data_IF_329153808507
#
_entry.id   IF_329153808507
#
_cell.length_a   1.000
_cell.length_b   1.000
_cell.length_c   1.000
_cell.angle_alpha   90.00
_cell.angle_beta   90.00
_cell.angle_gamma   90.00
#
_symmetry.space_group_name_H-M   'P 1'
#
loop_
_entity.id
_entity.type
_entity.pdbx_description
1 polymer ?
#
# COMPACT_ATOMS: atom_id res chain seq x y z
N UNK A 1 -64.40 3.96 -45.99
CA UNK A 1 -63.06 3.77 -46.21
C UNK A 1 -62.28 4.50 -44.84
N UNK A 2 -61.87 3.01 -44.37
CA UNK A 2 -61.15 3.31 -42.59
C UNK A 2 -59.49 3.03 -43.09
N UNK A 3 -59.14 3.99 -42.98
CA UNK A 3 -57.58 4.13 -43.08
C UNK A 3 -57.20 2.76 -41.83
N UNK A 4 -56.33 1.86 -42.42
CA UNK A 4 -55.51 1.16 -41.26
C UNK A 4 -54.07 1.20 -41.34
N UNK A 5 -53.25 2.03 -41.26
CA UNK A 5 -52.06 1.81 -41.51
C UNK A 5 -50.80 2.93 -41.04
N UNK A 6 -51.10 2.98 -39.55
CA UNK A 6 -50.47 4.02 -38.95
C UNK A 6 -50.50 3.77 -37.56
N UNK A 7 -49.93 2.69 -37.11
CA UNK A 7 -49.43 1.70 -36.24
C UNK A 7 -48.26 0.97 -35.91
N UNK A 8 -47.75 0.46 -37.11
CA UNK A 8 -46.51 -0.22 -37.12
C UNK A 8 -45.27 -0.07 -36.91
N UNK A 9 -45.46 1.45 -37.48
CA UNK A 9 -44.18 2.26 -37.87
C UNK A 9 -43.58 2.95 -36.70
N UNK A 10 -44.01 2.54 -35.68
CA UNK A 10 -43.64 3.70 -33.79
C UNK A 10 -43.07 2.37 -32.95
N UNK A 11 -43.37 0.93 -33.56
CA UNK A 11 -42.36 -0.08 -32.43
C UNK A 11 -41.36 -0.30 -32.81
N UNK A 12 -40.88 -0.30 -33.99
CA UNK A 12 -39.71 -0.11 -34.34
C UNK A 12 -38.38 0.99 -34.74
N UNK A 13 -39.07 2.07 -34.38
CA UNK A 13 -38.16 3.16 -34.32
C UNK A 13 -37.84 3.05 -33.14
N UNK A 14 -38.45 2.43 -32.20
CA UNK A 14 -37.95 2.84 -30.01
C UNK A 14 -36.86 1.65 -29.90
N UNK A 15 -36.94 0.33 -31.04
CA UNK A 15 -35.79 -0.46 -30.62
C UNK A 15 -34.60 -0.11 -31.33
N UNK A 16 -34.57 0.91 -32.46
CA UNK A 16 -33.51 1.40 -33.26
C UNK A 16 -32.69 2.40 -32.20
N UNK A 17 -33.27 2.96 -31.75
CA UNK A 17 -33.03 4.40 -31.08
C UNK A 17 -32.02 4.09 -29.55
N UNK A 18 -31.70 2.82 -29.10
CA UNK A 18 -31.48 2.25 -27.59
C UNK A 18 -29.81 2.01 -28.34
N UNK A 19 -29.67 1.64 -29.34
CA UNK A 19 -28.60 1.01 -29.78
C UNK A 19 -27.24 2.21 -29.69
N UNK A 20 -27.54 3.17 -28.57
CA UNK A 20 -26.03 4.21 -28.18
C UNK A 20 -24.50 2.97 -27.72
N UNK A 21 -24.19 3.54 -28.40
CA UNK A 21 -22.77 2.54 -27.86
C UNK A 21 -22.79 2.73 -26.37
N UNK A 22 -22.91 1.78 -25.75
CA UNK A 22 -22.38 1.69 -24.41
C UNK A 22 -20.69 1.32 -24.41
N UNK A 23 -20.31 2.55 -23.65
CA UNK A 23 -18.69 2.39 -23.23
C UNK A 23 -19.41 1.70 -22.45
N UNK A 24 -18.48 0.01 -22.66
CA UNK A 24 -17.88 -0.76 -21.78
C UNK A 24 -16.64 -0.07 -20.97
N UNK A 25 -16.88 -0.13 -19.67
CA UNK A 25 -15.83 0.57 -18.95
C UNK A 25 -14.82 -0.86 -19.02
N UNK A 26 -13.26 -0.36 -19.63
CA UNK A 26 -12.22 -1.20 -20.17
C UNK A 26 -11.50 -1.76 -18.60
N UNK A 27 -11.31 -2.93 -18.25
CA UNK A 27 -10.52 -3.61 -17.34
C UNK A 27 -9.22 -2.88 -17.89
N UNK A 28 -8.22 -2.33 -17.15
CA UNK A 28 -6.85 -1.96 -16.78
C UNK A 28 -5.90 -3.28 -16.51
N UNK A 29 -5.34 -3.72 -17.45
CA UNK A 29 -4.91 -5.06 -17.04
C UNK A 29 -3.32 -5.09 -16.56
N UNK A 30 -2.93 -3.73 -16.63
CA UNK A 30 -1.54 -3.31 -16.71
C UNK A 30 -1.01 -1.93 -16.40
N UNK A 31 -0.61 -1.39 -15.23
CA UNK A 31 -0.54 -0.05 -14.33
C UNK A 31 1.33 -0.17 -14.75
N UNK A 32 1.64 1.15 -15.00
CA UNK A 32 2.95 1.84 -14.54
C UNK A 32 2.64 2.37 -13.43
N UNK A 33 4.04 2.56 -12.82
CA UNK A 33 4.09 3.07 -11.33
C UNK A 33 5.41 3.80 -11.19
N UNK A 34 5.25 5.12 -10.35
CA UNK A 34 6.58 6.01 -9.80
C UNK A 34 6.04 5.25 -8.06
N UNK A 35 7.11 5.08 -7.64
CA UNK A 35 7.02 5.20 -5.91
C UNK A 35 8.44 5.57 -5.34
N UNK A 36 8.44 6.65 -4.52
CA UNK A 36 8.98 6.90 -3.72
C UNK A 36 9.14 6.67 -1.91
N UNK A 37 9.90 6.54 -1.04
CA UNK A 37 9.82 6.29 -0.13
C UNK A 37 10.58 7.44 0.66
N UNK A 38 10.31 8.23 1.45
CA UNK A 38 11.05 9.21 2.20
C UNK A 38 10.63 9.62 3.41
N UNK A 39 11.83 9.56 5.13
CA UNK A 39 11.67 9.99 6.46
C UNK A 39 11.36 11.20 6.25
N UNK A 40 10.33 11.93 7.04
CA UNK A 40 9.72 13.06 7.28
C UNK A 40 10.56 13.65 8.12
N UNK A 41 11.33 14.57 7.85
CA UNK A 41 12.73 15.21 8.66
C UNK A 41 11.81 16.54 8.95
N UNK A 42 10.85 16.88 9.48
CA UNK A 42 10.64 18.33 9.69
C UNK A 42 9.13 18.03 10.05
N UNK A 43 8.50 19.41 10.91
CA UNK A 43 6.84 19.05 11.66
C UNK A 43 7.16 18.59 12.87
N UNK A 44 5.92 17.94 13.11
CA UNK A 44 5.33 17.29 14.61
C UNK A 44 5.62 15.89 14.32
N UNK A 45 5.86 15.13 12.88
CA UNK A 45 6.17 13.70 12.73
C UNK A 45 7.47 13.36 12.07
N UNK A 46 8.32 14.55 12.68
CA UNK A 46 9.42 14.53 12.54
C UNK A 46 10.60 13.26 13.66
N UNK A 47 11.58 13.16 13.28
CA UNK A 47 12.49 12.26 14.21
C UNK A 47 12.58 12.76 15.37
N UNK A 48 12.13 11.85 16.80
CA UNK A 48 12.52 12.14 17.86
C UNK A 48 13.82 10.61 18.15
N UNK A 49 14.55 11.67 19.40
CA UNK A 49 15.21 10.59 19.99
C UNK A 49 14.95 10.74 21.39
N UNK A 50 15.89 10.12 22.07
CA UNK A 50 15.65 9.93 23.69
C UNK A 50 16.96 10.95 24.12
N UNK A 51 16.48 10.81 25.42
CA UNK A 51 18.26 12.24 25.58
C UNK A 51 18.96 11.15 25.64
N UNK A 52 20.47 12.21 25.34
CA UNK A 52 21.56 11.49 25.27
C UNK A 52 22.61 12.22 24.77
N UNK A 53 23.82 11.91 24.63
CA UNK A 53 24.76 12.08 23.97
C UNK A 53 24.96 11.65 22.61
N UNK A 54 26.31 11.57 21.64
CA UNK A 54 26.74 11.25 20.37
C UNK A 54 25.88 12.09 19.18
N UNK A 55 25.52 11.95 18.08
CA UNK A 55 25.24 12.73 16.67
C UNK A 55 24.23 12.10 16.21
N UNK A 56 23.03 12.59 15.87
CA UNK A 56 22.35 12.38 14.82
C UNK A 56 22.58 12.64 13.30
N UNK A 57 22.41 11.66 12.72
CA UNK A 57 22.33 12.49 11.12
C UNK A 57 20.18 11.93 10.27
N UNK A 58 19.99 13.22 10.01
CA UNK A 58 18.66 12.94 10.04
C UNK A 58 18.41 13.42 8.40
N UNK A 59 18.04 12.94 7.46
CA UNK A 59 18.09 13.47 6.24
C UNK A 59 16.64 12.80 5.60
N UNK A 60 16.02 12.65 4.43
CA UNK A 60 15.26 12.05 4.11
C UNK A 60 15.52 10.86 3.43
N UNK A 61 16.50 10.15 3.58
CA UNK A 61 17.13 9.24 2.88
C UNK A 61 17.13 7.78 4.14
N UNK A 62 18.47 8.94 5.12
CA UNK A 62 18.44 8.22 6.40
C UNK A 62 18.83 9.00 7.61
N UNK A 63 18.21 8.03 8.89
CA UNK A 63 18.21 8.26 10.06
C UNK A 63 19.59 7.47 10.74
N UNK A 64 20.45 8.42 11.52
CA UNK A 64 21.19 7.13 12.17
C UNK A 64 21.60 8.38 13.31
N UNK A 65 22.41 7.08 14.31
CA UNK A 65 22.67 7.75 15.54
C UNK A 65 24.01 7.52 16.12
N UNK A 66 24.79 7.57 16.87
CA UNK A 66 25.54 7.04 17.48
C UNK A 66 27.08 7.83 18.07
N UNK A 67 28.25 7.63 17.35
CA UNK A 67 29.18 8.44 17.26
C UNK A 67 29.12 9.09 16.35
N UNK A 68 30.46 10.17 16.33
CA UNK A 68 30.97 11.33 15.49
C UNK A 68 31.35 10.90 14.53
N UNK A 69 31.59 9.60 14.35
CA UNK A 69 32.34 9.36 13.44
C UNK A 69 31.85 7.67 12.79
N UNK A 70 31.97 7.24 11.82
CA UNK A 70 31.52 5.68 11.71
C UNK A 70 30.80 5.66 10.34
N UNK A 71 31.07 4.79 10.12
CA UNK A 71 30.04 4.20 8.89
C UNK A 71 28.34 3.68 10.00
N UNK A 72 27.54 3.05 9.19
CA UNK A 72 26.10 2.71 9.99
C UNK A 72 26.22 1.22 9.71
N UNK A 73 27.02 0.61 8.78
CA UNK A 73 27.26 -0.78 8.62
C UNK A 73 27.90 -1.16 9.69
N UNK A 74 27.71 -2.26 10.37
CA UNK A 74 28.45 -2.83 11.39
C UNK A 74 29.29 -3.46 11.34
N UNK A 75 29.55 -4.61 9.49
CA UNK A 75 30.77 -4.88 9.41
C UNK A 75 31.60 -4.16 9.59
N UNK A 76 31.47 -2.74 8.79
CA UNK A 76 32.35 -1.52 8.89
C UNK A 76 32.82 -0.86 9.96
N UNK A 77 31.81 -0.45 10.98
CA UNK A 77 31.68 0.06 12.55
C UNK A 77 30.49 0.09 13.02
N UNK A 78 31.01 -0.48 14.55
CA UNK A 78 30.09 -0.71 15.68
C UNK A 78 29.56 0.50 16.80
N UNK A 79 29.66 1.78 15.92
CA UNK A 79 29.91 2.93 16.81
C UNK A 79 28.31 3.61 16.51
N UNK A 80 27.81 3.11 15.49
CA UNK A 80 26.14 3.71 14.65
C UNK A 80 25.42 2.66 14.07
N UNK A 81 24.26 2.81 14.71
CA UNK A 81 22.81 2.25 14.26
C UNK A 81 22.23 3.26 13.29
N UNK A 82 21.24 2.45 12.40
CA UNK A 82 20.43 3.66 11.57
C UNK A 82 19.84 2.80 10.87
N UNK A 83 18.95 3.54 9.95
CA UNK A 83 17.62 3.02 9.21
C UNK A 83 18.08 3.92 7.74
N UNK A 84 18.09 3.23 6.68
CA UNK A 84 18.89 3.67 5.52
C UNK A 84 17.39 3.35 4.59
N UNK A 85 17.14 3.97 3.76
CA UNK A 85 15.65 3.61 2.49
C UNK A 85 16.72 3.20 1.51
N UNK A 86 16.44 2.19 0.92
CA UNK A 86 16.95 1.41 -0.36
C UNK A 86 16.02 1.11 -1.31
N UNK A 87 16.77 0.99 -2.71
CA UNK A 87 15.72 1.29 -4.06
C UNK A 87 14.34 1.86 -4.70
N UNK A 88 14.98 3.35 -3.66
CA UNK A 88 14.08 4.61 -3.72
C UNK A 88 14.39 5.67 -4.55
N UNK A 89 13.77 6.48 -4.90
CA UNK A 89 12.18 6.39 -6.22
C UNK A 89 12.59 4.43 -6.83
N UNK A 90 11.32 3.90 -7.16
CA UNK A 90 11.31 2.77 -7.75
C UNK A 90 10.19 2.94 -8.93
N UNK A 91 10.65 2.78 -9.83
CA UNK A 91 9.72 2.81 -11.28
C UNK A 91 9.49 1.38 -11.87
N UNK A 92 8.15 0.80 -12.83
CA UNK A 92 7.67 -0.29 -13.03
C UNK A 92 6.81 -0.13 -13.63
N UNK A 93 5.99 -1.61 -13.58
CA UNK A 93 4.84 -1.96 -14.32
C UNK A 93 4.24 -3.27 -13.90
N UNK A 94 3.22 -3.05 -13.69
CA UNK A 94 2.22 -3.96 -12.91
C UNK A 94 0.86 -4.81 -13.17
N UNK A 95 0.75 -6.05 -13.49
CA UNK A 95 -0.54 -6.35 -13.72
C UNK A 95 -1.64 -6.40 -12.78
N UNK A 96 -2.80 -6.21 -13.32
CA UNK A 96 -4.25 -6.25 -11.76
C UNK A 96 -4.41 -7.62 -11.89
N UNK A 97 -4.21 -7.78 -10.47
CA UNK A 97 -4.26 -9.65 -10.03
C UNK A 97 -2.57 -9.83 -9.58
N UNK A 98 -2.11 -8.80 -9.67
CA UNK A 98 -0.35 -9.75 -9.35
C UNK A 98 -0.18 -8.44 -8.53
N UNK A 99 1.09 -8.61 -8.15
CA UNK A 99 1.91 -7.77 -6.69
C UNK A 99 3.43 -7.37 -7.34
N UNK A 100 3.78 -6.48 -6.53
CA UNK A 100 5.69 -6.09 -7.15
C UNK A 100 6.28 -5.43 -5.69
N UNK A 101 7.48 -5.78 -5.64
CA UNK A 101 8.36 -4.98 -4.88
C UNK A 101 8.96 -4.13 -4.93
N UNK A 102 9.18 -2.85 -4.63
CA UNK A 102 9.67 -1.93 -5.03
C UNK A 102 10.48 -1.12 -4.15
N UNK A 103 10.61 -0.50 -2.70
CA UNK A 103 11.37 0.15 -2.15
C UNK A 103 11.51 -0.46 -1.16
N UNK A 104 12.76 0.03 0.33
CA UNK A 104 12.84 -0.87 1.20
C UNK A 104 13.23 0.20 2.50
N UNK A 105 13.40 -0.87 3.58
CA UNK A 105 14.41 0.39 4.39
C UNK A 105 15.13 -1.22 5.39
N UNK A 106 16.46 -0.83 5.30
CA UNK A 106 17.45 -1.43 6.11
C UNK A 106 17.74 -1.15 7.16
N UNK A 107 17.70 -1.57 8.61
CA UNK A 107 17.97 -1.25 9.88
C UNK A 107 19.23 -2.22 10.40
N UNK A 108 20.27 -1.05 10.55
CA UNK A 108 21.49 -1.27 10.66
C UNK A 108 21.69 -1.60 12.46
N UNK A 109 22.06 -2.77 12.98
CA UNK A 109 21.91 -2.38 14.46
C UNK A 109 23.24 -2.65 15.12
N UNK A 110 24.14 -1.79 15.49
CA UNK A 110 25.31 -1.98 16.06
C UNK A 110 25.50 -1.71 17.75
N UNK A 111 26.50 -2.07 18.65
CA UNK A 111 26.57 -2.21 19.67
C UNK A 111 27.08 -0.99 20.32
N UNK A 112 26.24 0.23 20.06
CA UNK A 112 26.32 1.84 20.65
C UNK A 112 26.23 1.89 22.06
N UNK A 113 27.39 2.81 22.38
CA UNK A 113 27.58 3.25 23.60
C UNK A 113 25.87 3.63 24.68
N UNK A 114 25.65 3.12 25.54
CA UNK A 114 24.51 3.45 26.54
C UNK A 114 24.81 5.14 26.74
N UNK A 115 25.24 6.07 26.65
CA UNK A 115 25.29 7.19 26.62
C UNK A 115 24.94 7.75 25.90
N UNK A 116 23.99 7.65 24.72
CA UNK A 116 23.97 7.82 23.31
C UNK A 116 22.41 7.99 23.46
N UNK A 117 22.20 9.39 22.69
CA UNK A 117 21.16 9.56 22.19
C UNK A 117 20.13 8.28 20.86
N UNK A 118 19.63 7.88 21.00
CA UNK A 118 19.02 7.02 20.29
C UNK A 118 17.78 7.32 19.50
N UNK A 119 17.08 6.83 18.36
CA UNK A 119 15.94 6.72 17.78
C UNK A 119 14.99 6.40 18.74
N UNK A 120 13.98 7.30 18.80
CA UNK A 120 12.34 7.07 19.69
C UNK A 120 11.00 6.57 18.75
N UNK A 121 11.27 7.66 17.95
CA UNK A 121 9.80 7.27 16.89
C UNK A 121 10.42 8.53 15.45
N UNK A 122 9.71 8.04 14.40
CA UNK A 122 10.20 8.54 13.32
C UNK A 122 8.77 7.99 12.40
N UNK A 123 8.39 9.17 11.20
CA UNK A 123 7.29 8.52 10.60
C UNK A 123 7.83 8.37 8.93
N UNK A 124 8.20 7.37 8.41
CA UNK A 124 8.24 7.01 6.90
C UNK A 124 6.98 7.65 6.10
N UNK A 125 7.56 7.87 4.55
CA UNK A 125 5.98 8.22 3.85
C UNK A 125 6.21 7.87 2.60
N UNK A 126 5.76 6.58 2.49
CA UNK A 126 5.18 6.29 0.79
C UNK A 126 4.23 7.17 -0.09
N UNK A 127 5.18 7.23 -1.68
CA UNK A 127 3.87 7.89 -2.71
C UNK A 127 3.69 7.36 -3.73
N UNK A 128 3.15 6.75 -4.19
CA UNK A 128 2.70 5.73 -5.08
C UNK A 128 2.00 6.72 -6.33
N UNK A 129 2.28 6.61 -7.41
CA UNK A 129 1.76 7.39 -8.81
C UNK A 129 1.65 6.00 -9.89
N UNK A 130 -0.09 5.55 -10.14
CA UNK A 130 -0.39 4.48 -10.99
C UNK A 130 -0.89 5.62 -12.30
N UNK A 131 -0.31 4.92 -12.84
CA UNK A 131 -0.64 5.01 -14.18
C UNK A 131 -1.45 4.40 -15.23
N UNK A 132 -2.36 3.93 -16.33
CA UNK A 132 -2.96 2.92 -16.72
C UNK A 132 -2.19 2.77 -17.64
N UNK A 133 -1.66 1.70 -18.18
CA UNK A 133 -0.92 1.26 -19.35
C UNK A 133 -1.79 0.38 -20.24
N UNK A 134 -2.28 -0.26 -20.15
CA UNK A 134 -3.12 -1.54 -20.92
C UNK A 134 -4.45 -2.00 -20.98
N UNK A 135 -5.34 -2.04 -21.26
CA UNK A 135 -5.47 -0.68 -22.39
C UNK A 135 -4.96 0.66 -21.63
N UNK A 136 -4.72 1.62 -23.32
CA UNK A 136 -4.57 2.53 -22.19
C UNK A 136 -6.26 3.27 -22.56
N UNK A 137 -6.38 3.52 -21.41
CA UNK A 137 -7.78 4.42 -21.07
C UNK A 137 -7.30 5.67 -21.87
N UNK A 138 -8.89 6.66 -22.27
CA UNK A 138 -8.81 7.55 -23.53
C UNK A 138 -7.50 8.52 -22.96
N UNK A 139 -7.23 9.04 -21.72
CA UNK A 139 -6.14 9.60 -21.04
C UNK A 139 -5.15 8.74 -20.52
N UNK A 140 -4.08 8.46 -20.69
CA UNK A 140 -2.41 7.67 -19.47
C UNK A 140 -2.27 8.76 -18.64
N UNK A 141 -3.04 9.57 -18.23
CA UNK A 141 -2.76 10.29 -16.83
C UNK A 141 -2.47 9.78 -15.88
N UNK A 142 -1.39 10.27 -15.36
CA UNK A 142 -1.40 9.51 -13.35
C UNK A 142 -2.11 9.85 -12.95
N UNK A 143 -2.35 8.94 -11.71
CA UNK A 143 -3.74 9.47 -11.22
C UNK A 143 -2.77 10.04 -9.88
N UNK A 144 -4.18 10.70 -9.19
CA UNK A 144 -3.50 11.53 -7.74
C UNK A 144 -2.78 10.08 -6.96
N UNK A 145 -1.69 11.39 -6.35
CA UNK A 145 -0.57 10.28 -5.56
C UNK A 145 -1.04 9.46 -4.31
N UNK A 146 -1.07 8.22 -4.12
CA UNK A 146 -1.23 7.29 -2.57
C UNK A 146 -0.69 7.80 -1.67
N UNK A 147 -0.89 8.83 -1.14
CA UNK A 147 -0.01 8.59 0.09
C UNK A 147 -0.33 8.04 1.34
N UNK A 148 0.49 7.08 1.96
CA UNK A 148 0.77 6.44 3.17
C UNK A 148 1.80 6.64 3.91
N UNK A 149 1.69 7.13 5.15
CA UNK A 149 2.76 7.07 6.24
C UNK A 149 2.28 5.76 7.27
N UNK A 150 3.58 5.83 7.59
CA UNK A 150 3.86 4.85 8.36
C UNK A 150 4.85 5.36 9.77
N UNK A 151 3.68 5.10 11.06
CA UNK A 151 4.52 5.76 12.39
C UNK A 151 5.33 4.92 12.89
N UNK A 152 6.45 4.90 13.40
CA UNK A 152 7.77 3.88 13.68
C UNK A 152 8.22 4.23 15.29
N UNK A 153 8.06 3.67 15.86
CA UNK A 153 8.29 3.05 16.99
C UNK A 153 9.73 2.60 17.19
N UNK A 154 10.82 2.64 17.86
CA UNK A 154 12.21 2.29 17.47
C UNK A 154 12.81 2.04 19.50
N UNK A 155 12.95 0.83 19.94
CA UNK A 155 13.82 0.49 20.43
C UNK A 155 15.40 0.16 20.78
N UNK A 156 16.42 0.97 21.14
CA UNK A 156 17.79 0.62 21.35
C UNK A 156 17.37 -0.22 22.71
N UNK A 157 17.81 -1.54 22.56
CA UNK A 157 17.59 -2.38 23.99
C UNK A 157 19.26 -2.14 24.83
N UNK A 158 19.17 -2.64 26.09
CA UNK A 158 20.22 -2.39 26.90
C UNK A 158 21.13 -3.92 26.00
N UNK A 159 22.18 -3.92 25.92
CA UNK A 159 22.99 -5.50 25.45
C UNK A 159 23.27 -5.68 26.84
N UNK A 160 22.56 -6.04 27.24
CA UNK A 160 22.79 -7.10 28.55
C UNK A 160 21.78 -8.25 29.08
N UNK A 161 22.01 -9.12 29.04
CA UNK A 161 21.21 -10.51 29.41
C UNK A 161 20.64 -10.40 31.11
N UNK A 162 19.49 -10.61 31.66
CA UNK A 162 18.55 -10.98 30.29
C UNK A 162 17.46 -10.12 29.69
N UNK A 163 17.13 -10.18 28.34
CA UNK A 163 16.49 -9.18 27.46
C UNK A 163 14.91 -9.07 27.90
N UNK A 164 14.23 -9.89 28.22
CA UNK A 164 13.16 -10.17 28.75
C UNK A 164 12.10 -10.87 27.59
N UNK A 165 12.78 -10.94 26.75
CA UNK A 165 11.77 -11.86 25.55
C UNK A 165 12.79 -12.74 24.84
N UNK A 166 12.48 -13.42 23.58
CA UNK A 166 13.62 -13.98 22.71
C UNK A 166 14.37 -12.92 21.66
N UNK A 167 15.72 -13.32 22.14
CA UNK A 167 16.97 -12.86 21.45
C UNK A 167 17.74 -13.25 20.60
N UNK A 168 18.07 -13.04 19.64
CA UNK A 168 19.18 -13.99 19.11
C UNK A 168 20.55 -13.75 19.42
N UNK A 169 20.56 -12.61 19.80
CA UNK A 169 21.63 -11.84 20.91
C UNK A 169 21.95 -11.46 21.91
N UNK A 170 22.24 -10.06 22.31
CA UNK A 170 22.50 -9.73 23.29
C UNK A 170 21.30 -8.66 23.76
N UNK A 171 20.24 -8.96 23.41
CA UNK A 171 19.49 -8.02 23.63
C UNK A 171 19.13 -7.78 22.09
N UNK A 172 18.14 -7.84 20.96
CA UNK A 172 17.98 -7.51 19.45
C UNK A 172 17.20 -6.28 19.74
N UNK A 173 17.34 -5.15 19.09
CA UNK A 173 16.64 -4.04 18.80
C UNK A 173 15.58 -4.07 18.32
N UNK A 174 14.50 -3.30 18.63
CA UNK A 174 12.98 -3.69 18.35
C UNK A 174 12.59 -2.58 17.67
N UNK A 175 12.11 -3.00 16.34
CA UNK A 175 11.52 -1.59 15.63
C UNK A 175 10.08 -2.08 15.24
N UNK A 176 8.69 -1.00 16.05
CA UNK A 176 8.04 -0.93 15.73
C UNK A 176 6.96 -0.36 14.46
N UNK A 177 6.31 -0.68 14.02
CA UNK A 177 5.21 -0.31 13.29
C UNK A 177 3.54 0.18 13.12
N UNK A 178 3.40 1.23 13.24
CA UNK A 178 1.91 1.22 13.04
C UNK A 178 1.35 1.53 11.87
N UNK A 179 0.17 1.28 11.16
CA UNK A 179 -0.41 2.31 9.84
C UNK A 179 -1.57 2.68 9.80
N UNK A 180 -2.38 3.48 9.63
CA UNK A 180 -3.56 4.19 9.37
C UNK A 180 -4.38 2.90 8.54
N UNK A 181 -3.99 2.51 7.15
CA UNK A 181 -4.35 1.36 6.41
C UNK A 181 -3.76 1.02 5.46
N UNK A 182 -3.57 -0.26 5.15
CA UNK A 182 -2.46 -1.16 4.03
C UNK A 182 -3.39 -1.16 3.09
N UNK A 183 -4.48 -0.27 2.35
CA UNK A 183 -5.50 -1.05 1.71
C UNK A 183 -5.95 0.58 1.18
N UNK A 184 -5.87 1.02 -0.44
CA UNK A 184 -6.58 1.71 -1.09
C UNK A 184 -7.27 1.87 -2.22
N UNK A 185 -8.81 1.95 -2.16
CA UNK A 185 -9.51 1.85 -2.88
C UNK A 185 -10.17 3.11 -4.44
N UNK A 186 -9.87 3.45 -5.15
CA UNK A 186 -10.28 4.21 -6.34
C UNK A 186 -11.27 3.55 -7.48
N UNK A 187 -11.96 4.22 -8.03
CA UNK A 187 -13.10 4.00 -9.32
C UNK A 187 -12.16 4.85 -10.80
N UNK A 188 -12.02 4.07 -11.42
CA UNK A 188 -11.24 3.97 -12.87
C UNK A 188 -12.70 3.50 -13.73
N UNK A 189 -13.05 4.48 -14.56
CA UNK A 189 -14.23 4.38 -15.97
C UNK A 189 -15.42 3.39 -15.60
N UNK A 190 -15.40 3.49 -14.29
CA UNK A 190 -16.61 2.68 -13.41
C UNK A 190 -16.10 1.08 -13.00
N UNK A 191 -14.73 0.88 -13.10
CA UNK A 191 -14.33 -0.19 -12.29
C UNK A 191 -13.44 -0.17 -11.44
N UNK A 192 -13.88 -0.26 -9.84
CA UNK A 192 -13.23 -0.28 -8.91
C UNK A 192 -12.08 -1.00 -8.62
N UNK A 193 -10.65 -0.65 -8.08
CA UNK A 193 -9.52 -0.61 -7.51
C UNK A 193 -9.21 -0.69 -6.85
N UNK A 194 -8.55 -1.54 -5.89
CA UNK A 194 -7.63 -1.78 -4.44
C UNK A 194 -6.62 -2.22 -4.69
N UNK A 195 -5.92 -1.09 -4.11
CA UNK A 195 -4.01 -1.32 -4.23
C UNK A 195 -4.06 -1.93 -2.58
N UNK A 196 -3.01 -2.53 -2.70
CA UNK A 196 -3.14 -3.46 -1.36
C UNK A 196 -1.37 -3.35 -0.89
N UNK A 197 -0.88 -2.68 0.09
CA UNK A 197 0.92 -2.90 0.25
C UNK A 197 0.79 -4.42 0.91
N UNK A 198 2.02 -5.12 0.32
CA UNK A 198 2.74 -5.76 0.66
C UNK A 198 3.96 -5.23 1.59
N UNK A 199 4.08 -6.02 2.16
CA UNK A 199 5.34 -6.30 2.98
C UNK A 199 6.50 -7.39 3.57
N UNK A 200 7.76 -8.04 3.30
CA UNK A 200 8.25 -8.79 4.03
C UNK A 200 9.59 -8.14 4.88
N UNK A 201 9.17 -9.09 6.09
CA UNK A 201 10.48 -8.96 7.36
C UNK A 201 9.62 -8.25 7.91
N UNK A 202 8.17 -7.79 8.19
CA UNK A 202 7.39 -7.46 9.48
C UNK A 202 6.43 -8.86 9.67
N UNK A 203 5.98 -8.46 10.81
CA UNK A 203 5.08 -9.51 11.29
C UNK A 203 4.58 -9.26 12.70
N UNK A 204 3.41 -10.12 13.21
CA UNK A 204 2.89 -10.01 14.98
C UNK A 204 4.48 -10.39 15.60
N UNK A 205 4.42 -9.60 16.65
CA UNK A 205 5.69 -9.96 17.77
C UNK A 205 5.14 -10.28 18.62
N UNK A 206 5.79 -11.26 19.39
CA UNK A 206 5.01 -11.65 20.49
C UNK A 206 4.71 -10.72 21.78
N UNK A 207 4.19 -10.95 22.97
CA UNK A 207 3.64 -9.66 23.66
C UNK A 207 5.33 -9.51 24.62
N UNK A 208 5.79 -10.29 25.21
CA UNK A 208 7.26 -9.71 25.54
C UNK A 208 8.16 -9.02 24.95
N UNK A 209 8.47 -9.39 23.89
CA UNK A 209 8.66 -7.98 22.74
C UNK A 209 7.92 -6.98 22.81
N UNK A 210 6.88 -6.62 22.39
CA UNK A 210 6.16 -5.49 22.73
C UNK A 210 5.76 -5.11 23.93
N UNK A 211 6.01 -5.59 25.03
CA UNK A 211 6.78 -4.96 26.24
C UNK A 211 7.89 -4.20 26.04
N UNK A 212 9.00 -5.16 25.76
CA UNK A 212 9.92 -4.42 25.76
C UNK A 212 9.96 -3.20 24.80
N UNK A 213 9.47 -2.77 23.87
CA UNK A 213 9.61 -1.93 22.83
C UNK A 213 7.93 -0.50 23.55
N UNK A 214 7.56 -1.06 24.92
CA UNK A 214 6.36 -0.24 25.46
C UNK A 214 5.38 0.21 24.66
N UNK A 215 5.25 -1.01 24.10
CA UNK A 215 3.90 -1.53 22.52
C UNK A 215 3.10 -2.17 23.14
N UNK A 216 1.41 -2.33 23.15
CA UNK A 216 0.85 -2.57 22.63
C UNK A 216 1.16 -4.31 22.61
N UNK A 217 0.20 -5.30 23.50
CA UNK A 217 0.40 -6.63 22.55
C UNK A 217 0.41 -6.83 21.41
N UNK A 218 0.80 -7.81 20.65
CA UNK A 218 0.34 -8.10 19.22
C UNK A 218 0.40 -6.75 18.46
N UNK A 219 1.35 -6.69 18.97
CA UNK A 219 2.53 -4.80 18.16
C UNK A 219 2.92 -5.75 17.23
N UNK A 220 2.95 -4.85 15.59
CA UNK A 220 3.47 -5.35 14.38
C UNK A 220 4.88 -5.01 14.57
N UNK A 221 5.99 -5.16 13.84
CA UNK A 221 7.12 -4.69 13.43
C UNK A 221 8.28 -6.31 13.55
N UNK A 222 9.80 -5.76 13.80
CA UNK A 222 10.70 -6.46 13.90
C UNK A 222 11.44 -6.43 15.03
N UNK A 223 12.67 -7.19 14.60
CA UNK A 223 14.09 -7.22 15.55
C UNK A 223 15.15 -7.68 14.86
N UNK A 224 16.18 -7.01 15.16
CA UNK A 224 17.33 -6.90 14.88
C UNK A 224 18.35 -7.14 15.24
N UNK A 225 19.30 -8.44 15.59
CA UNK A 225 19.86 -8.89 16.15
C UNK A 225 21.24 -7.52 16.23
N UNK A 226 22.04 -7.61 17.02
CA UNK A 226 22.97 -7.20 17.46
C UNK A 226 24.50 -6.71 16.67
N UNK A 227 24.75 -6.09 15.89
CA UNK A 227 25.90 -6.45 14.77
C UNK A 227 25.60 -6.76 13.46
N UNK A 228 24.04 -6.72 13.55
CA UNK A 228 23.91 -7.72 12.25
C UNK A 228 22.71 -6.09 11.18
N UNK A 229 21.83 -6.44 10.47
CA UNK A 229 21.35 -6.05 9.54
C UNK A 229 19.83 -6.80 9.38
N UNK A 230 18.62 -6.37 9.22
CA UNK A 230 17.12 -6.79 8.44
C UNK A 230 17.02 -5.61 7.59
N UNK A 231 16.78 -6.21 6.42
CA UNK A 231 15.68 -5.48 5.39
C UNK A 231 14.29 -6.01 5.98
N UNK A 232 13.85 -4.48 5.52
CA UNK A 232 12.19 -4.49 5.07
C UNK A 232 12.22 -4.51 3.96
N UNK A 233 11.14 -5.14 3.32
CA UNK A 233 10.57 -5.13 1.49
C UNK A 233 9.20 -4.39 1.55
N UNK A 234 8.93 -3.30 1.02
CA UNK A 234 7.88 -2.75 0.60
C UNK A 234 7.46 -3.22 -0.67
N UNK A 235 6.01 -3.19 -0.89
CA UNK A 235 5.48 -3.73 -2.37
C UNK A 235 3.97 -3.19 -2.63
N UNK A 236 3.48 -3.72 -3.35
CA UNK A 236 2.14 -3.59 -3.33
C UNK A 236 1.33 -4.39 -4.60
N UNK A 237 0.10 -4.65 -4.36
CA UNK A 237 -0.41 -5.62 -5.49
C UNK A 237 -1.62 -4.41 -5.81
N UNK A 238 -2.41 -4.85 -7.27
CA UNK A 238 -3.29 -3.78 -7.39
C UNK A 238 -4.72 -5.00 -8.03
N UNK A 239 -5.75 -5.20 -7.47
CA UNK A 239 -6.88 -5.72 -7.05
C UNK A 239 -8.19 -5.02 -8.19
N UNK A 240 -8.90 -5.53 -9.09
CA UNK A 240 -10.35 -5.08 -9.94
C UNK A 240 -11.48 -6.08 -8.99
N UNK A 241 -12.15 -4.75 -8.45
CA UNK A 241 -13.56 -5.41 -7.97
C UNK A 241 -14.79 -5.34 -9.03
N UNK A 242 -15.17 -5.58 -9.63
CA UNK A 242 -16.02 -5.89 -10.95
C UNK A 242 -17.27 -5.37 -10.16
N UNK A 243 -17.69 -4.03 -10.20
CA UNK A 243 -19.56 -4.12 -9.80
C UNK A 243 -20.58 -4.55 -11.16
N UNK A 244 -21.39 -5.25 -10.76
CA UNK A 244 -22.16 -5.18 -12.19
C UNK A 244 -22.74 -3.96 -12.48
N UNK A 245 -22.84 -3.98 -13.82
CA UNK A 245 -23.29 -2.44 -14.54
C UNK A 245 -24.47 -2.24 -14.57
N UNK A 246 -25.32 -1.52 -13.93
CA UNK A 246 -26.71 -1.44 -13.61
C UNK A 246 -27.14 -1.58 -15.18
N UNK A 247 -26.81 -0.97 -16.49
CA UNK A 247 -27.01 -1.53 -17.87
C UNK A 247 -27.75 -2.89 -18.34
N UNK A 248 -26.66 -3.58 -17.11
CA UNK A 248 -26.73 -5.06 -17.80
C UNK A 248 -28.01 -5.42 -17.08
N UNK A 249 -28.41 -5.04 -15.64
CA UNK A 249 -29.27 -5.39 -14.80
C UNK A 249 -30.21 -5.12 -15.90
N UNK A 250 -30.43 -3.52 -15.93
CA UNK A 250 -31.86 -2.73 -16.69
C UNK A 250 -32.10 -3.99 -18.49
N UNK A 251 -31.10 -4.21 -18.73
CA UNK A 251 -30.88 -5.58 -20.21
C UNK A 251 -31.76 -6.27 -20.11
N UNK A 252 -31.12 -7.31 -18.63
CA UNK A 252 -31.70 -8.29 -18.39
C UNK A 252 -33.29 -8.39 -17.55
N UNK A 253 -33.71 -7.23 -17.10
CA UNK A 253 -35.08 -7.04 -16.57
C UNK A 253 -35.62 -6.50 -18.06
N UNK A 254 -35.33 -5.45 -19.00
CA UNK A 254 -36.22 -5.57 -19.80
C UNK A 254 -36.41 -6.41 -20.70
N UNK A 255 -35.18 -7.14 -21.14
CA UNK A 255 -35.52 -8.70 -21.93
C UNK A 255 -36.76 -10.00 -21.23
N UNK A 256 -36.46 -9.65 -19.91
CA UNK A 256 -37.59 -10.32 -18.76
C UNK A 256 -38.64 -9.81 -19.36
N UNK A 257 -39.58 -8.92 -19.13
CA UNK A 257 -40.02 -8.07 -19.52
C UNK A 257 -40.49 -8.09 -20.78
N UNK A 258 -40.08 -7.94 -21.89
CA UNK A 258 -40.22 -8.53 -23.02
C UNK A 258 -40.60 -9.89 -23.67
N UNK A 259 -40.12 -10.53 -22.85
CA UNK A 259 -40.33 -12.10 -22.82
C UNK A 259 -41.96 -12.45 -22.76
N UNK A 260 -41.71 -11.88 -21.01
CA UNK A 260 -43.31 -12.02 -20.66
C UNK A 260 -44.34 -11.41 -21.59
N UNK A 261 -43.89 -9.98 -21.61
CA UNK A 261 -45.44 -9.61 -22.51
C UNK A 261 -45.56 -10.15 -23.89
N UNK A 262 -44.68 -11.35 -24.42
CA UNK A 262 -44.46 -12.50 -25.54
C UNK A 262 -45.19 -13.24 -25.26
N UNK A 263 -45.16 -13.74 -24.60
CA UNK A 263 -45.75 -15.32 -23.75
C UNK A 263 -47.00 -15.30 -23.04
N UNK A 264 -46.94 -14.14 -22.57
CA UNK A 264 -48.82 -13.66 -22.28
C UNK A 264 -49.98 -13.64 -23.25
N UNK A 265 -48.92 -12.86 -24.77
CA UNK A 265 -49.99 -12.92 -25.57
C UNK A 265 -50.50 -13.97 -26.72
N UNK A 266 -49.07 -14.83 -26.72
CA UNK A 266 -49.34 -16.43 -27.07
C UNK A 266 -50.71 -16.87 -26.42
N UNK A 267 -50.61 -17.02 -25.12
CA UNK A 267 -51.83 -17.63 -24.00
C UNK A 267 -52.98 -16.92 -23.82
N UNK A 268 -53.19 -15.96 -24.75
CA UNK A 268 -54.52 -15.08 -24.89
C UNK A 268 -55.16 -15.52 -26.45
N UNK A 269 -54.58 -16.41 -27.53
CA UNK A 269 -54.53 -16.77 -28.77
C UNK A 269 -55.41 -18.02 -28.46
N UNK A 270 -55.60 -18.40 -27.15
CA UNK A 270 -56.18 -19.79 -27.34
C UNK A 270 -57.47 -19.98 -26.17
#
# INVERSE_FOLDING_TARGET
MKTKTTALSLAVLAAVGLASSHASAALVETWDFDVDLVWLTDGAEAPTFNPGTGTQEVTSERLSWGSSEGDIDPEINDQRSGLQIIDSPSSGSVDTGDEVDTVGVTHFNSAIASEFATLDTATLMTNLILTPSVPPVTVGEPLAPLTLAFKTTFTETPNTEPCGFESATVCDDVFTVQFEALDDTFTLEGVTYNTIVVEEGLGLLDDDTCAAADAPAGCYGLTTPEGEFTTLQFGFGIEAVEVPNPAMLALFGTGLLALGAVAGRRRRED
#
